data_IF_762432552279
#
_entry.id   IF_762432552279
#
_cell.length_a   1.000
_cell.length_b   1.000
_cell.length_c   1.000
_cell.angle_alpha   90.00
_cell.angle_beta   90.00
_cell.angle_gamma   90.00
#
_symmetry.space_group_name_H-M   'P 1'
#
loop_
_entity.id
_entity.type
_entity.pdbx_description
1 polymer ?
#
# COMPACT_ATOMS: atom_id res chain seq x y z
N UNK A 1 8.03 -16.19 11.59
CA UNK A 1 7.13 -15.02 11.14
C UNK A 1 7.28 -14.39 10.22
N UNK A 2 6.00 -13.99 8.94
CA UNK A 2 5.63 -13.80 7.90
C UNK A 2 6.40 -12.52 7.93
N UNK A 3 7.08 -12.09 6.67
CA UNK A 3 7.91 -11.08 6.21
C UNK A 3 6.43 -10.13 5.74
N UNK A 4 6.67 -8.68 6.03
CA UNK A 4 5.82 -7.70 5.75
C UNK A 4 5.89 -7.69 4.21
N UNK A 5 6.94 -7.47 3.17
CA UNK A 5 7.03 -7.10 2.16
C UNK A 5 6.44 -8.47 1.04
N UNK A 6 6.67 -9.76 1.41
CA UNK A 6 6.08 -11.01 0.99
C UNK A 6 4.74 -10.90 1.46
N UNK A 7 3.88 -10.31 2.41
CA UNK A 7 2.31 -10.31 2.83
C UNK A 7 2.02 -9.50 1.54
N UNK A 8 2.50 -8.01 1.79
CA UNK A 8 2.60 -7.31 0.70
C UNK A 8 2.24 -7.80 -1.20
N UNK A 9 3.55 -8.39 -1.29
CA UNK A 9 3.04 -9.57 -2.68
C UNK A 9 2.27 -10.39 -2.83
N UNK A 10 1.69 -11.10 -1.97
CA UNK A 10 0.42 -11.98 -1.96
C UNK A 10 -0.92 -11.29 -1.91
N UNK A 11 -1.07 -10.05 -1.32
CA UNK A 11 -1.63 -9.36 -1.21
C UNK A 11 -2.44 -8.67 -2.67
N UNK A 12 -1.44 -8.22 -3.34
CA UNK A 12 -1.39 -7.28 -4.63
C UNK A 12 -1.76 -8.64 -5.38
N UNK A 13 -1.12 -10.04 -5.14
CA UNK A 13 -1.41 -11.09 -6.52
C UNK A 13 -2.86 -11.41 -6.18
N UNK A 14 -3.04 -11.49 -5.10
CA UNK A 14 -4.82 -11.91 -5.04
C UNK A 14 -5.41 -11.00 -5.22
N UNK A 15 -5.17 -9.62 -4.99
CA UNK A 15 -6.16 -8.78 -5.90
C UNK A 15 -6.61 -8.89 -7.63
N UNK A 16 -4.75 -9.09 -8.33
CA UNK A 16 -4.62 -9.05 -9.26
C UNK A 16 -5.52 -10.18 -10.12
N UNK A 17 -5.47 -11.67 -9.27
CA UNK A 17 -5.81 -13.07 -9.48
C UNK A 17 -7.82 -12.87 -9.58
N UNK A 18 -8.24 -11.78 -8.21
CA UNK A 18 -9.64 -11.93 -8.33
C UNK A 18 -9.96 -11.03 -9.55
N UNK A 19 -9.47 -10.14 -9.83
CA UNK A 19 -10.29 -9.02 -10.86
C UNK A 19 -9.74 -9.79 -12.04
N UNK A 20 -8.66 -10.21 -12.55
CA UNK A 20 -8.67 -11.56 -13.67
C UNK A 20 -9.54 -12.59 -13.92
N UNK A 21 -10.24 -13.43 -12.59
CA UNK A 21 -11.19 -13.65 -12.93
C UNK A 21 -12.53 -13.20 -12.92
N UNK A 22 -13.20 -12.18 -12.40
CA UNK A 22 -13.86 -11.40 -12.50
C UNK A 22 -14.21 -10.88 -13.99
N UNK A 23 -13.14 -10.56 -14.41
CA UNK A 23 -12.87 -9.72 -15.94
C UNK A 23 -13.08 -11.12 -16.89
N UNK A 24 -12.64 -12.45 -16.79
CA UNK A 24 -12.96 -13.07 -17.18
C UNK A 24 -14.36 -13.52 -17.48
N UNK A 25 -14.89 -13.52 -16.22
CA UNK A 25 -16.63 -14.18 -15.97
C UNK A 25 -17.30 -13.18 -16.60
N UNK A 26 -17.12 -12.29 -16.79
CA UNK A 26 -17.75 -10.70 -17.38
C UNK A 26 -17.80 -10.80 -18.57
N UNK A 27 -16.53 -11.25 -19.17
CA UNK A 27 -16.13 -11.32 -20.75
C UNK A 27 -17.28 -12.88 -21.26
N UNK A 28 -16.92 -13.21 -20.80
CA UNK A 28 -18.04 -14.66 -21.27
C UNK A 28 -19.38 -14.76 -20.90
N UNK A 29 -19.72 -13.59 -19.65
CA UNK A 29 -21.40 -13.77 -19.88
C UNK A 29 -21.74 -12.61 -20.88
N UNK A 30 -20.86 -11.37 -21.23
CA UNK A 30 -21.07 -10.73 -22.28
C UNK A 30 -21.11 -11.20 -23.45
N UNK A 31 -20.50 -12.18 -24.04
CA UNK A 31 -20.14 -12.98 -25.06
C UNK A 31 -21.48 -14.02 -25.39
N UNK A 32 -21.99 -14.65 -24.46
CA UNK A 32 -23.17 -15.34 -24.48
C UNK A 32 -24.61 -14.79 -24.51
N UNK A 33 -24.74 -13.42 -24.09
CA UNK A 33 -25.54 -11.94 -24.32
C UNK A 33 -25.61 -12.04 -25.70
N UNK A 34 -24.11 -11.64 -26.36
CA UNK A 34 -24.31 -11.57 -27.81
C UNK A 34 -24.47 -12.54 -28.53
N UNK A 35 -24.10 -13.84 -28.26
CA UNK A 35 -24.80 -14.63 -28.55
C UNK A 35 -26.41 -15.25 -28.77
N UNK A 36 -26.70 -14.60 -28.10
CA UNK A 36 -28.38 -14.60 -27.59
C UNK A 36 -28.60 -16.00 -26.93
N UNK A 37 -27.25 -16.72 -26.18
CA UNK A 37 -27.88 -17.54 -25.15
C UNK A 37 -28.64 -17.30 -24.03
N UNK A 38 -28.15 -16.30 -24.04
CA UNK A 38 -28.71 -15.30 -22.59
C UNK A 38 -29.21 -14.25 -22.49
N UNK A 39 -29.64 -13.29 -21.91
CA UNK A 39 -29.92 -11.81 -21.88
C UNK A 39 -29.60 -10.83 -20.62
N UNK A 40 -29.75 -9.72 -21.01
CA UNK A 40 -29.57 -8.72 -19.69
C UNK A 40 -30.05 -8.87 -18.55
N UNK A 41 -31.93 -9.03 -18.53
CA UNK A 41 -32.50 -9.18 -17.53
C UNK A 41 -31.99 -10.88 -17.02
N UNK A 42 -31.46 -11.72 -17.24
CA UNK A 42 -30.88 -13.19 -16.69
C UNK A 42 -29.79 -13.17 -16.24
N UNK A 43 -29.22 -12.41 -16.64
CA UNK A 43 -27.68 -11.68 -16.35
C UNK A 43 -26.80 -10.88 -15.60
N UNK A 44 -27.68 -10.12 -15.84
CA UNK A 44 -27.72 -8.71 -15.19
C UNK A 44 -27.00 -8.80 -13.76
N UNK A 45 -27.48 -9.19 -12.81
CA UNK A 45 -27.45 -9.59 -11.28
C UNK A 45 -26.42 -10.41 -11.22
N UNK A 46 -25.74 -11.29 -12.12
CA UNK A 46 -25.05 -12.10 -11.72
C UNK A 46 -23.44 -10.70 -12.52
N UNK A 47 -23.58 -10.56 -13.67
CA UNK A 47 -22.78 -9.69 -14.16
C UNK A 47 -22.32 -8.35 -13.55
N UNK A 48 -23.65 -7.66 -12.69
CA UNK A 48 -23.44 -6.59 -11.82
C UNK A 48 -22.36 -7.37 -10.53
N UNK A 49 -22.10 -8.48 -10.04
CA UNK A 49 -21.36 -9.28 -8.89
C UNK A 49 -19.86 -9.14 -9.34
N UNK A 50 -19.65 -9.55 -10.52
CA UNK A 50 -18.37 -9.38 -10.90
C UNK A 50 -17.78 -7.86 -11.32
N UNK A 51 -18.67 -7.35 -11.61
CA UNK A 51 -18.43 -6.08 -11.45
C UNK A 51 -17.89 -5.22 -9.99
N UNK A 52 -18.88 -5.55 -9.50
CA UNK A 52 -18.67 -5.25 -7.71
C UNK A 52 -17.39 -5.70 -7.42
N UNK A 53 -17.14 -7.04 -7.69
CA UNK A 53 -15.47 -7.77 -7.43
C UNK A 53 -14.34 -6.84 -7.82
N UNK A 54 -14.65 -6.82 -9.05
CA UNK A 54 -13.95 -5.56 -9.61
C UNK A 54 -13.02 -4.54 -9.41
N UNK A 55 -14.52 -3.50 -8.69
CA UNK A 55 -14.66 -2.03 -8.09
C UNK A 55 -14.07 -2.61 -6.78
N UNK A 56 -14.47 -3.35 -5.92
CA UNK A 56 -13.68 -3.49 -4.57
C UNK A 56 -12.10 -4.36 -4.32
N UNK A 57 -11.78 -4.48 -5.87
CA UNK A 57 -10.06 -4.86 -6.04
C UNK A 57 -9.59 -3.50 -6.57
N UNK A 58 -10.17 -3.04 -7.29
CA UNK A 58 -9.83 -1.29 -7.45
C UNK A 58 -9.14 -0.68 -6.10
N UNK A 59 -10.34 -0.74 -5.15
CA UNK A 59 -10.48 0.11 -3.70
C UNK A 59 -9.39 -0.46 -3.19
N UNK A 60 -8.84 -1.73 -3.04
CA UNK A 60 -8.18 -2.51 -2.63
C UNK A 60 -6.29 -1.70 -2.92
N UNK A 61 -6.80 -1.81 -4.22
CA UNK A 61 -5.09 -1.25 -4.55
C UNK A 61 -4.55 0.03 -4.17
N UNK A 62 -6.01 0.67 -4.49
CA UNK A 62 -5.60 2.29 -3.75
C UNK A 62 -5.62 2.69 -2.34
N UNK A 63 -5.93 1.61 -1.57
CA UNK A 63 -5.97 1.54 -0.42
C UNK A 63 -4.18 0.92 0.36
N UNK A 64 -3.76 0.08 -0.60
CA UNK A 64 -2.56 -0.56 0.02
C UNK A 64 -1.92 0.57 -0.63
N UNK A 65 -1.54 0.65 -2.12
CA UNK A 65 -0.72 2.06 -2.34
C UNK A 65 -0.70 3.16 -1.61
N UNK A 66 -1.93 3.85 -0.84
CA UNK A 66 -1.69 4.69 0.28
C UNK A 66 -1.01 4.08 1.44
N UNK A 67 -1.06 2.93 1.72
CA UNK A 67 -0.44 2.44 2.75
C UNK A 67 1.36 2.53 2.39
N UNK A 68 1.29 2.38 1.54
CA UNK A 68 2.99 2.29 0.98
C UNK A 68 3.79 3.69 0.86
N UNK A 69 3.14 4.54 0.25
CA UNK A 69 3.10 5.75 0.55
C UNK A 69 3.43 6.61 1.44
N UNK A 70 2.38 5.63 2.95
CA UNK A 70 2.51 6.44 4.24
C UNK A 70 4.01 6.16 4.74
N UNK A 71 4.42 4.38 4.47
CA UNK A 71 5.35 3.28 5.28
C UNK A 71 6.67 4.47 4.44
N UNK A 72 6.49 4.62 3.13
CA UNK A 72 7.53 5.50 2.60
C UNK A 72 8.09 6.35 2.94
N UNK A 73 7.28 7.50 4.01
CA UNK A 73 7.37 8.90 4.25
C UNK A 73 7.32 9.08 5.81
N UNK A 74 7.26 7.74 6.26
CA UNK A 74 7.94 7.66 7.29
C UNK A 74 8.62 6.79 7.99
N UNK A 75 9.69 6.41 7.10
CA UNK A 75 10.49 5.70 7.18
C UNK A 75 11.70 6.80 7.55
N UNK A 76 12.60 6.46 8.66
CA UNK A 76 13.52 7.48 9.11
C UNK A 76 14.59 6.65 8.13
N UNK A 77 14.64 8.08 7.00
CA UNK A 77 16.11 7.50 5.89
C UNK A 77 17.04 7.77 6.43
N UNK A 78 17.43 8.46 7.91
CA UNK A 78 18.52 9.00 8.28
C UNK A 78 18.25 10.47 8.63
N UNK A 79 19.29 11.16 9.62
CA UNK A 79 19.73 12.89 9.16
C UNK A 79 20.35 13.15 8.25
N UNK A 80 19.51 14.14 8.16
CA UNK A 80 20.13 14.84 6.73
C UNK A 80 21.23 15.59 7.30
N UNK A 81 22.33 15.84 5.92
CA UNK A 81 23.85 16.63 6.62
C UNK A 81 23.73 17.56 7.39
N UNK A 82 22.77 18.35 7.11
CA UNK A 82 22.23 19.77 8.29
C UNK A 82 21.94 19.12 9.60
N UNK A 83 20.93 17.74 10.06
CA UNK A 83 20.82 18.02 11.15
C UNK A 83 21.38 16.95 12.02
N UNK A 84 22.27 16.63 11.11
CA UNK A 84 23.27 15.98 11.93
C UNK A 84 24.84 16.87 12.12
N UNK A 85 25.26 17.47 11.60
CA UNK A 85 26.12 18.73 11.73
C UNK A 85 25.29 19.60 13.33
N UNK A 86 24.22 20.06 13.20
CA UNK A 86 23.22 20.64 14.83
C UNK A 86 23.44 19.16 15.65
N UNK A 87 23.47 18.52 15.57
CA UNK A 87 23.44 17.25 16.17
C UNK A 87 24.88 16.84 17.45
N UNK A 88 25.99 17.27 16.35
CA UNK A 88 27.38 17.15 16.61
C UNK A 88 27.51 18.35 17.50
N UNK A 89 26.96 19.80 17.11
CA UNK A 89 27.32 21.11 17.67
C UNK A 89 26.61 20.87 19.15
N UNK A 90 25.37 20.26 19.24
CA UNK A 90 24.29 20.23 20.60
C UNK A 90 25.15 19.42 21.34
N UNK A 91 25.56 18.29 20.74
CA UNK A 91 26.23 17.14 21.90
C UNK A 91 27.45 17.97 21.93
N UNK A 92 28.77 18.39 21.02
CA UNK A 92 29.68 19.47 22.01
C UNK A 92 29.21 20.32 22.74
N UNK A 93 28.50 21.09 23.06
CA UNK A 93 27.98 22.14 23.23
C UNK A 93 27.66 21.40 25.03
N UNK A 94 26.77 20.18 25.28
CA UNK A 94 26.53 19.59 26.45
C UNK A 94 27.99 19.35 27.08
N UNK A 95 28.93 18.46 26.04
CA UNK A 95 29.99 18.01 26.48
C UNK A 95 31.08 19.27 27.09
N UNK A 96 30.86 20.01 26.28
CA UNK A 96 31.76 21.67 27.10
C UNK A 96 30.98 22.17 28.27
N UNK A 97 29.81 22.21 28.99
CA UNK A 97 29.27 22.63 30.02
C UNK A 97 29.54 21.83 31.40
N UNK A 98 29.30 20.35 31.09
CA UNK A 98 29.35 19.27 32.13
C UNK A 98 31.06 19.40 32.02
N UNK A 99 31.75 19.58 31.02
CA UNK A 99 33.54 19.79 32.05
C UNK A 99 33.67 21.20 32.32
N UNK A 100 32.90 22.12 32.39
CA UNK A 100 33.05 23.36 33.08
C UNK A 100 32.38 23.06 34.46
N UNK A 101 31.48 22.13 34.70
CA UNK A 101 30.83 22.19 35.98
C UNK A 101 31.99 21.66 36.85
N UNK A 102 32.57 20.41 36.04
CA UNK A 102 33.89 19.37 37.16
C UNK A 102 34.92 20.31 37.65
N UNK A 103 35.28 21.63 36.95
CA UNK A 103 36.48 22.16 38.15
C UNK A 103 35.62 22.98 39.00
N UNK A 104 34.49 23.20 39.80
CA UNK A 104 34.15 24.02 40.63
C UNK A 104 34.04 23.20 41.81
N UNK A 105 34.49 22.31 42.16
CA UNK A 105 34.28 21.36 43.65
C UNK A 105 35.85 21.42 43.67
#
# INVERSE_FOLDING_TARGET
MIDPDELAEKAIQNIVEDRNKADYLVTQILSDIQAGKTNHQSAGMVLSKHLETMQRANEQLVKLTALFKKTETNAFTGFSDTERDKLFEEIKKEQSEESSEQCQD
#
